data_IF_330035093200
#
_entry.id   IF_330035093200
#
_cell.length_a   1.000
_cell.length_b   1.000
_cell.length_c   1.000
_cell.angle_alpha   90.00
_cell.angle_beta   90.00
_cell.angle_gamma   90.00
#
_symmetry.space_group_name_H-M   'P 1'
#
loop_
_entity.id
_entity.type
_entity.pdbx_description
1 polymer ?
#
# COMPACT_ATOMS: atom_id res chain seq x y z
N UNK A 1 5.76 6.20 -19.85
CA UNK A 1 5.86 6.27 -18.60
C UNK A 1 4.50 6.60 -18.31
N UNK A 2 4.26 6.09 -17.26
CA UNK A 2 2.79 6.44 -16.79
C UNK A 2 2.80 7.10 -15.70
N UNK A 3 1.47 8.18 -15.68
CA UNK A 3 1.58 9.16 -14.27
C UNK A 3 0.70 8.23 -13.55
N UNK A 4 1.28 7.86 -12.06
CA UNK A 4 1.06 7.75 -10.88
C UNK A 4 0.58 8.51 -9.94
N UNK A 5 -0.54 8.53 -9.26
CA UNK A 5 -1.26 9.47 -8.30
C UNK A 5 -1.72 8.64 -7.20
N UNK A 6 -0.93 8.76 -6.12
CA UNK A 6 -1.63 8.38 -4.66
C UNK A 6 -2.04 8.98 -3.70
N UNK A 7 -3.52 9.05 -3.70
CA UNK A 7 -4.03 9.86 -3.01
C UNK A 7 -4.87 9.25 -1.53
N UNK A 8 -4.34 9.49 -0.37
CA UNK A 8 -5.10 9.24 1.16
C UNK A 8 -5.80 10.41 0.93
N UNK A 9 -6.90 10.05 2.48
CA UNK A 9 -7.42 11.33 3.30
C UNK A 9 -6.39 12.23 3.52
N UNK A 10 -5.59 12.07 4.27
CA UNK A 10 -4.06 13.36 4.48
C UNK A 10 -3.46 13.88 3.30
N UNK A 11 -3.80 13.06 2.02
CA UNK A 11 -3.06 14.31 1.38
C UNK A 11 -2.79 13.72 0.24
N UNK A 12 -1.99 13.96 -0.84
CA UNK A 12 -1.33 13.30 -2.08
C UNK A 12 0.01 12.46 -1.11
N UNK A 13 -0.26 11.29 -1.85
CA UNK A 13 1.62 10.58 -0.97
C UNK A 13 2.18 10.26 -2.07
N UNK A 14 1.96 10.21 -3.96
CA UNK A 14 2.63 10.32 -4.76
C UNK A 14 2.18 10.71 -6.30
N UNK A 15 2.99 11.43 -6.66
CA UNK A 15 2.39 12.12 -7.77
C UNK A 15 3.73 12.36 -8.55
N UNK A 16 4.39 11.34 -9.65
CA UNK A 16 5.00 11.56 -10.97
C UNK A 16 4.99 10.48 -11.72
N UNK A 17 5.55 10.57 -13.25
CA UNK A 17 5.67 9.58 -13.82
C UNK A 17 6.77 8.70 -13.56
N UNK A 18 6.27 6.95 -14.08
CA UNK A 18 6.82 5.84 -13.23
C UNK A 18 6.75 4.93 -14.35
N UNK A 19 7.47 4.12 -14.35
CA UNK A 19 7.83 2.72 -15.56
C UNK A 19 6.75 1.76 -15.31
N UNK A 20 6.33 1.38 -14.08
CA UNK A 20 5.57 0.26 -13.74
C UNK A 20 4.83 0.58 -12.35
N UNK A 21 3.54 0.37 -11.84
CA UNK A 21 2.97 -0.08 -10.58
C UNK A 21 2.64 -1.01 -10.31
N UNK A 22 2.94 -1.98 -9.25
CA UNK A 22 2.07 -3.41 -8.90
C UNK A 22 1.13 -2.85 -7.96
N UNK A 23 0.13 -3.11 -7.86
CA UNK A 23 -0.86 -3.11 -6.90
C UNK A 23 -2.21 -4.34 -6.66
N UNK A 24 -2.46 -4.29 -5.69
CA UNK A 24 -3.12 -4.82 -4.84
C UNK A 24 -4.79 -5.01 -5.32
N UNK A 25 -5.38 -5.88 -5.85
CA UNK A 25 -6.64 -5.86 -5.58
C UNK A 25 -7.85 -7.50 -5.51
N UNK A 26 -9.19 -7.17 -5.49
CA UNK A 26 -9.44 -8.35 -4.80
C UNK A 26 -9.19 -9.43 -5.57
N UNK A 27 -8.89 -9.14 -6.79
CA UNK A 27 -8.50 -10.41 -7.61
C UNK A 27 -7.52 -10.73 -8.00
N UNK A 28 -6.43 -10.27 -6.96
CA UNK A 28 -5.22 -10.18 -6.99
C UNK A 28 -4.54 -9.36 -7.21
N UNK A 29 -2.82 -9.34 -7.50
CA UNK A 29 -1.96 -8.17 -8.17
C UNK A 29 -2.01 -8.14 -9.40
N UNK A 30 -2.38 -6.65 -9.29
CA UNK A 30 -2.08 -6.06 -10.92
C UNK A 30 -0.71 -4.99 -11.45
N UNK A 31 0.12 -5.85 -12.74
CA UNK A 31 0.84 -4.75 -12.98
C UNK A 31 0.13 -3.70 -13.78
N UNK A 32 0.89 -2.56 -13.70
CA UNK A 32 0.45 -1.39 -14.84
C UNK A 32 1.82 -0.44 -14.98
N UNK A 33 1.62 -0.77 -16.45
CA UNK A 33 2.60 0.06 -17.40
C UNK A 33 2.10 0.94 -18.76
N UNK A 34 2.86 1.71 -19.31
CA UNK A 34 2.18 2.35 -19.86
C UNK A 34 1.11 1.95 -21.10
N UNK A 35 0.21 2.34 -21.64
CA UNK A 35 -0.44 1.99 -22.38
C UNK A 35 -1.63 0.89 -21.68
N UNK A 36 -1.44 0.59 -20.70
CA UNK A 36 -2.58 -0.52 -20.31
C UNK A 36 -4.40 0.04 -20.59
N UNK A 37 -4.73 -0.80 -20.47
CA UNK A 37 -6.00 -0.97 -20.76
C UNK A 37 -6.76 0.33 -19.62
N UNK A 38 -8.09 0.83 -19.98
CA UNK A 38 -8.99 1.37 -19.06
C UNK A 38 -9.20 0.29 -18.15
N UNK A 39 -9.34 0.55 -16.92
CA UNK A 39 -9.73 -0.43 -15.76
C UNK A 39 -10.39 0.65 -14.74
N UNK A 40 -11.61 0.63 -14.19
CA UNK A 40 -12.01 0.38 -12.37
C UNK A 40 -12.02 -0.94 -12.04
N UNK A 41 -11.57 -0.40 -10.55
CA UNK A 41 -11.15 -1.92 -9.93
C UNK A 41 -10.83 -0.95 -8.23
N UNK A 42 -11.10 -2.40 -7.26
CA UNK A 42 -10.94 -1.83 -5.34
C UNK A 42 -9.53 -2.53 -5.45
N UNK A 43 -8.40 -1.39 -4.71
CA UNK A 43 -7.52 -1.89 -4.00
C UNK A 43 -7.94 -2.48 -2.87
N UNK A 44 -7.22 -3.69 -3.01
CA UNK A 44 -7.28 -4.38 -0.79
C UNK A 44 -6.36 -3.40 -0.30
N UNK A 45 -6.48 -3.93 1.32
CA UNK A 45 -5.18 -3.58 2.44
C UNK A 45 -4.01 -4.28 1.82
N UNK A 46 -2.75 -3.74 1.40
CA UNK A 46 -1.68 -4.48 0.82
C UNK A 46 -0.46 -3.59 0.38
N UNK A 47 0.35 -3.73 -0.40
CA UNK A 47 1.15 -3.54 -0.46
C UNK A 47 1.67 -3.03 -2.27
N UNK A 48 1.42 -1.70 -2.59
CA UNK A 48 2.22 -0.70 -3.73
C UNK A 48 3.44 -1.28 -3.85
N UNK A 49 3.86 -1.52 -4.66
CA UNK A 49 5.65 -1.28 -5.39
C UNK A 49 5.19 -0.98 -6.64
N UNK A 50 6.49 0.44 -6.80
CA UNK A 50 6.98 1.33 -7.85
C UNK A 50 7.78 1.28 -7.92
N UNK A 51 8.07 1.18 -9.43
CA UNK A 51 9.60 1.23 -10.23
C UNK A 51 9.20 2.13 -11.11
N UNK A 52 10.27 3.30 -10.87
CA UNK A 52 10.06 5.01 -10.93
C UNK A 52 10.90 4.88 -12.43
N UNK A 53 11.85 3.80 -13.08
CA UNK A 53 12.76 3.90 -14.47
C UNK A 53 12.74 1.98 -14.46
N UNK A 54 12.99 1.88 -15.64
CA UNK A 54 13.02 0.11 -16.47
C UNK A 54 14.40 -0.13 -16.06
N UNK A 55 15.49 0.25 -15.68
CA UNK A 55 16.54 -0.22 -15.18
C UNK A 55 16.75 0.13 -14.07
N UNK A 56 16.04 0.35 -12.96
CA UNK A 56 16.18 0.14 -11.51
C UNK A 56 16.34 -1.12 -10.91
N UNK A 57 17.15 -1.58 -10.16
CA UNK A 57 17.35 -2.77 -9.68
C UNK A 57 16.24 -2.69 -8.32
N UNK A 58 16.16 -3.97 -8.27
CA UNK A 58 15.24 -3.92 -6.91
C UNK A 58 15.15 -3.61 -5.63
N UNK A 59 16.71 -3.03 -5.40
CA UNK A 59 16.66 -2.23 -4.50
C UNK A 59 16.59 -0.52 -4.55
N UNK A 60 15.95 -0.09 -5.77
CA UNK A 60 15.59 1.23 -5.80
C UNK A 60 14.12 1.02 -6.08
N UNK A 61 13.10 0.22 -6.21
CA UNK A 61 11.88 0.49 -5.63
C UNK A 61 11.34 0.32 -4.81
N UNK A 62 10.10 1.64 -4.90
CA UNK A 62 9.50 2.15 -3.64
C UNK A 62 8.04 0.95 -3.25
N UNK A 63 8.11 0.83 -1.57
CA UNK A 63 6.76 0.75 -1.50
C UNK A 63 6.10 1.39 -0.34
N UNK A 64 5.26 0.88 -1.12
CA UNK A 64 3.48 2.06 0.23
C UNK A 64 2.79 0.77 0.79
N UNK A 65 2.63 1.25 1.92
CA UNK A 65 1.46 0.21 2.82
C UNK A 65 0.19 0.78 2.66
N UNK A 66 -0.96 0.33 1.93
CA UNK A 66 -2.13 1.13 2.05
C UNK A 66 -3.57 -0.17 2.27
N UNK A 67 -4.34 1.06 3.29
CA UNK A 67 -5.74 0.50 3.17
C UNK A 67 -6.39 0.75 1.74
N UNK A 68 -7.08 0.17 1.98
CA UNK A 68 -8.35 -0.42 0.52
C UNK A 68 -8.86 0.86 -0.29
N UNK A 69 -9.09 0.80 -1.58
CA UNK A 69 -9.84 2.21 -1.87
C UNK A 69 -10.26 1.34 -3.39
N UNK A 70 -10.15 2.79 -4.07
CA UNK A 70 -10.27 2.68 -5.72
C UNK A 70 -8.95 2.77 -6.50
N UNK A 71 -9.38 2.08 -7.67
CA UNK A 71 -8.23 2.25 -8.33
C UNK A 71 -9.07 2.62 -10.02
N UNK A 72 -8.43 3.72 -11.17
CA UNK A 72 -8.55 4.30 -11.51
C UNK A 72 -7.51 4.20 -12.82
N UNK A 73 -8.12 3.27 -13.96
CA UNK A 73 -6.46 3.24 -15.20
C UNK A 73 -7.40 3.69 -16.30
N UNK A 74 -6.62 5.56 -16.88
CA UNK A 74 -7.36 5.52 -18.05
C UNK A 74 -6.30 6.60 -18.67
N UNK A 75 -6.18 6.68 -19.82
CA UNK A 75 -5.17 7.02 -20.87
C UNK A 75 -3.74 7.56 -20.37
N UNK A 76 -2.96 6.85 -20.11
CA UNK A 76 -1.69 6.62 -19.58
C UNK A 76 -1.77 7.47 -17.79
N UNK A 77 -3.00 7.14 -17.36
CA UNK A 77 -2.60 7.94 -15.76
C UNK A 77 -3.36 6.43 -15.07
N UNK A 78 -2.63 6.80 -14.11
CA UNK A 78 -3.20 5.36 -12.20
C UNK A 78 -3.57 6.55 -11.59
N UNK A 79 -4.45 6.29 -11.00
CA UNK A 79 -5.08 7.17 -9.92
C UNK A 79 -5.80 5.93 -8.44
N UNK A 80 -5.08 6.22 -7.63
CA UNK A 80 -5.06 4.87 -6.71
C UNK A 80 -5.97 6.15 -5.24
N UNK A 81 -7.03 6.05 -5.00
CA UNK A 81 -7.77 7.11 -3.58
C UNK A 81 -7.89 5.62 -2.58
N UNK A 82 -6.98 5.96 -1.67
CA UNK A 82 -7.26 5.24 -0.17
C UNK A 82 -7.96 6.20 0.72
N UNK A 83 -8.12 5.56 1.77
CA UNK A 83 -8.29 5.90 3.72
C UNK A 83 -6.63 6.13 3.93
N UNK A 84 -5.64 5.01 3.74
CA UNK A 84 -4.15 5.36 4.34
C UNK A 84 -3.45 4.75 2.89
N UNK A 85 -2.21 5.89 3.62
CA UNK A 85 -1.15 5.32 2.45
C UNK A 85 0.13 5.79 3.55
N UNK A 86 1.04 5.03 3.61
CA UNK A 86 2.46 5.12 4.01
C UNK A 86 3.62 4.48 3.41
N UNK A 87 4.39 5.59 2.69
CA UNK A 87 5.50 5.32 2.10
C UNK A 87 6.66 4.58 3.39
N UNK A 88 7.30 3.25 2.88
CA UNK A 88 8.11 2.55 3.44
C UNK A 88 9.32 3.43 4.18
N UNK A 89 9.44 3.75 3.98
CA UNK A 89 10.78 5.40 4.56
C UNK A 89 9.77 5.60 5.51
N UNK A 90 8.44 5.93 6.04
CA UNK A 90 8.20 6.83 6.80
C UNK A 90 7.41 5.85 8.15
N UNK A 91 7.86 4.35 8.15
CA UNK A 91 7.35 3.27 8.54
C UNK A 91 8.49 2.90 9.74
N UNK A 92 8.06 3.59 10.66
CA UNK A 92 9.37 2.74 12.06
C UNK A 92 9.04 1.02 12.16
N UNK A 93 9.57 0.16 11.90
CA UNK A 93 9.18 -1.01 12.17
C UNK A 93 8.92 -1.11 13.76
N UNK A 94 9.57 -0.77 14.52
CA UNK A 94 9.38 -0.69 15.92
C UNK A 94 8.19 -0.46 16.41
N UNK A 95 7.45 0.38 16.10
CA UNK A 95 6.08 1.63 16.59
C UNK A 95 5.10 0.64 15.55
N UNK A 96 5.41 0.18 14.85
CA UNK A 96 4.80 -1.00 13.80
C UNK A 96 3.99 -2.11 14.56
N UNK A 97 4.96 -3.15 15.15
CA UNK A 97 5.02 -3.60 16.33
C UNK A 97 4.25 -3.32 17.29
N UNK A 98 4.82 -2.29 18.11
CA UNK A 98 4.11 -2.12 19.19
C UNK A 98 2.47 -1.71 19.07
N UNK A 99 2.32 -1.12 17.85
CA UNK A 99 0.93 -0.89 17.34
C UNK A 99 0.20 -1.71 16.98
N UNK A 100 0.88 -2.82 16.55
CA UNK A 100 0.15 -4.40 16.33
C UNK A 100 -0.41 -5.19 17.93
N UNK A 101 0.80 -5.37 18.78
CA UNK A 101 0.44 -5.88 19.68
C UNK A 101 -0.67 -5.26 20.87
N UNK A 102 -0.70 -3.48 20.62
CA UNK A 102 -1.84 -2.94 21.03
C UNK A 102 -3.28 -3.29 20.19
N UNK A 103 -3.05 -3.47 19.31
CA UNK A 103 -4.11 -3.67 18.20
C UNK A 103 -4.74 -5.47 18.56
N UNK A 104 -3.82 -6.28 18.63
CA UNK A 104 -4.51 -7.60 19.07
C UNK A 104 -4.94 -7.57 20.49
N UNK A 105 -4.69 -6.77 21.58
CA UNK A 105 -5.09 -6.97 22.64
C UNK A 105 -6.87 -5.78 22.60
N UNK A 106 -6.85 -4.89 21.66
CA UNK A 106 -8.02 -4.65 21.86
C UNK A 106 -9.08 -5.67 20.86
N UNK A 107 -8.57 -6.30 20.09
CA UNK A 107 -9.04 -7.33 19.55
C UNK A 107 -9.56 -8.45 20.60
N UNK A 108 -8.51 -9.19 21.87
CA UNK A 108 -9.00 -9.59 22.62
C UNK A 108 -9.26 -9.26 23.90
N UNK A 109 -10.04 -8.23 23.63
CA UNK A 109 -10.94 -7.56 25.04
C UNK A 109 -12.05 -7.41 24.30
N UNK A 110 -12.54 -7.03 22.93
CA UNK A 110 -13.34 -6.86 22.32
C UNK A 110 -14.84 -8.02 22.93
N UNK A 111 -15.75 -6.59 23.06
CA UNK A 111 -17.08 -7.61 23.67
C UNK A 111 -18.12 -7.68 22.48
N UNK A 112 -18.28 -6.96 21.55
CA UNK A 112 -19.35 -6.49 20.82
C UNK A 112 -18.38 -6.62 19.49
N UNK A 113 -19.38 -6.58 18.01
CA UNK A 113 -18.63 -7.02 16.82
C UNK A 113 -18.40 -6.06 16.26
N UNK A 114 -18.88 -4.67 16.77
CA UNK A 114 -17.84 -3.31 15.98
C UNK A 114 -16.98 -3.04 16.33
N UNK A 115 -16.46 -3.58 17.91
CA UNK A 115 -15.31 -3.45 18.47
C UNK A 115 -14.43 -4.38 17.88
N UNK A 116 -14.67 -5.73 17.72
CA UNK A 116 -13.96 -6.44 16.97
C UNK A 116 -13.61 -6.22 15.70
N UNK A 117 -14.45 -5.50 14.67
CA UNK A 117 -14.11 -4.80 13.62
C UNK A 117 -13.22 -4.33 13.37
N UNK A 118 -13.12 -3.13 14.41
CA UNK A 118 -12.45 -2.17 14.22
C UNK A 118 -10.94 -2.86 15.08
N UNK A 119 -11.13 -3.38 15.58
CA UNK A 119 -9.82 -4.42 16.27
C UNK A 119 -8.81 -5.13 15.41
N UNK A 120 -9.69 -5.76 14.34
CA UNK A 120 -9.41 -6.23 13.16
C UNK A 120 -8.53 -5.53 12.38
N UNK A 121 -9.17 -4.44 11.65
CA UNK A 121 -9.16 -3.77 10.67
C UNK A 121 -7.48 -3.01 11.37
N UNK A 122 -7.15 -2.77 12.50
CA UNK A 122 -6.05 -2.22 13.04
C UNK A 122 -5.09 -3.30 12.99
N UNK A 123 -5.18 -4.61 13.29
CA UNK A 123 -4.48 -5.57 13.13
C UNK A 123 -3.99 -5.87 11.52
N UNK A 124 -5.23 -5.88 10.57
CA UNK A 124 -4.25 -6.24 9.61
C UNK A 124 -3.39 -4.67 8.32
N UNK A 125 -4.06 -3.88 8.93
CA UNK A 125 -3.11 -2.75 8.94
C UNK A 125 -1.66 -2.70 9.23
N UNK A 126 -1.31 -2.90 10.47
CA UNK A 126 -0.04 -3.04 11.00
C UNK A 126 0.41 -3.88 10.36
N UNK A 127 -0.09 -5.18 9.87
CA UNK A 127 0.39 -6.02 9.76
C UNK A 127 0.68 -5.78 7.73
N UNK A 128 -0.20 -4.93 7.16
CA UNK A 128 0.70 -4.84 5.81
C UNK A 128 1.97 -3.39 6.13
N UNK A 129 2.13 -2.79 7.56
CA UNK A 129 2.70 -1.79 7.55
C UNK A 129 3.92 -2.69 7.87
N UNK A 130 4.10 -3.91 8.65
CA UNK A 130 5.33 -4.50 8.94
C UNK A 130 6.05 -4.82 7.90
N UNK A 131 5.11 -5.59 7.00
CA UNK A 131 5.35 -6.94 5.80
C UNK A 131 5.84 -5.62 4.99
N UNK A 132 5.56 -4.12 4.23
CA UNK A 132 6.45 -2.80 3.95
C UNK A 132 7.75 -2.82 4.14
N UNK A 133 7.84 -2.85 6.13
CA UNK A 133 8.91 -2.54 6.83
C UNK A 133 10.17 -3.74 6.25
N UNK A 134 9.73 -4.90 6.20
CA UNK A 134 10.62 -6.31 6.22
C UNK A 134 10.70 -6.35 4.27
N UNK A 135 10.31 -5.68 3.72
CA UNK A 135 10.14 -5.59 2.25
C UNK A 135 11.95 -4.36 2.03
N UNK A 136 11.10 -3.80 2.47
CA UNK A 136 12.88 -2.17 2.42
C UNK A 136 13.75 -2.54 3.09
N UNK A 137 13.89 -3.29 4.37
CA UNK A 137 15.18 -3.64 4.55
C UNK A 137 15.76 -5.30 3.63
N UNK A 138 15.14 -6.03 3.42
CA UNK A 138 15.34 -6.91 2.59
C UNK A 138 16.33 -6.18 1.02
N UNK A 139 15.56 -5.22 0.79
CA UNK A 139 15.81 -4.84 -0.85
C UNK A 139 16.97 -4.31 -0.12
N UNK A 140 17.31 -3.72 0.77
CA UNK A 140 18.47 -2.68 1.20
C UNK A 140 19.35 -3.05 0.98
N UNK A 141 19.43 -4.12 1.73
CA UNK A 141 20.68 -5.48 2.02
C UNK A 141 21.25 -6.36 0.81
N UNK A 142 20.62 -5.74 -0.24
CA UNK A 142 21.10 -6.29 -1.72
C UNK A 142 21.81 -5.16 -2.41
#
# INVERSE_FOLDING_TARGET
MIRFQLVALSGTKFDDDVYEVVLPTMDGEIGVLQDHMPLVSVATNGVIMVRRNPRDADREREFFAISGGAIDISANRLRVLVDEADHADDISEAEAEAAMERAKQLKAEAKDQVSLDHAQQLVDRHAVRLQVAGLKRRHQKR
#
